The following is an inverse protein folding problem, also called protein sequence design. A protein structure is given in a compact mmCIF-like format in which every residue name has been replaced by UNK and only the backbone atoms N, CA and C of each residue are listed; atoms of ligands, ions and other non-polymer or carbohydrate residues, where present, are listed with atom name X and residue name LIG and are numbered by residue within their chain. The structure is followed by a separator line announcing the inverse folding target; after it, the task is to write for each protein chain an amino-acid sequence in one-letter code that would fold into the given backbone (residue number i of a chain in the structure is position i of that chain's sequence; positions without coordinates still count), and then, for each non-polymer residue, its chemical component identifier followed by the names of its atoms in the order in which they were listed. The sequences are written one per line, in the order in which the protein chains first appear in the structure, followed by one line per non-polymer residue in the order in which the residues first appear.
data_IF_141049818525
#
_entry.id   IF_141049818525
#
_cell.length_a   1.000
_cell.length_b   1.000
_cell.length_c   1.000
_cell.angle_alpha   90.00
_cell.angle_beta   90.00
_cell.angle_gamma   90.00
#
_symmetry.space_group_name_H-M   'P 1'
#
loop_
_entity.id
_entity.type
_entity.pdbx_description
1 polymer ?
#
# COMPACT_ATOMS: atom_id res chain seq x y z
N UNK A 1 -91.69 28.84 -68.86
CA UNK A 1 -91.26 27.91 -69.91
C UNK A 1 -89.87 27.58 -69.83
N UNK A 2 -89.56 25.99 -69.48
CA UNK A 2 -88.20 25.55 -69.95
C UNK A 2 -87.23 25.82 -69.20
N UNK A 3 -86.35 25.18 -67.69
CA UNK A 3 -85.71 24.73 -67.58
C UNK A 3 -84.10 24.72 -68.60
N UNK A 4 -82.95 24.81 -67.83
CA UNK A 4 -82.01 23.39 -68.15
C UNK A 4 -80.56 24.00 -67.11
N UNK A 5 -80.14 23.19 -66.46
CA UNK A 5 -79.28 23.02 -65.27
C UNK A 5 -77.63 22.71 -66.15
N UNK A 6 -76.90 23.28 -65.25
CA UNK A 6 -75.41 22.50 -65.01
C UNK A 6 -74.45 23.42 -64.12
N UNK A 7 -74.16 22.78 -62.92
CA UNK A 7 -73.57 23.15 -62.13
C UNK A 7 -71.88 22.49 -63.03
N UNK A 8 -70.89 23.08 -62.77
CA UNK A 8 -69.75 22.25 -62.80
C UNK A 8 -67.96 23.04 -62.25
N UNK A 9 -67.95 22.15 -61.71
CA UNK A 9 -66.40 23.17 -61.16
C UNK A 9 -65.59 23.98 -61.23
N UNK A 10 -65.30 24.55 -60.29
CA UNK A 10 -63.49 25.36 -60.22
C UNK A 10 -63.12 25.16 -59.47
N UNK A 11 -61.69 24.26 -59.62
CA UNK A 11 -60.37 24.48 -58.87
C UNK A 11 -59.32 24.62 -59.17
N UNK A 12 -58.09 25.26 -59.40
CA UNK A 12 -57.53 25.68 -60.37
C UNK A 12 -56.03 24.74 -60.14
N UNK A 13 -55.87 24.09 -61.43
CA UNK A 13 -54.22 23.74 -62.01
C UNK A 13 -52.89 24.73 -61.30
N UNK A 14 -52.01 24.08 -60.63
CA UNK A 14 -51.10 24.91 -60.54
C UNK A 14 -50.18 25.10 -61.58
N UNK A 15 -49.01 26.17 -61.44
CA UNK A 15 -47.94 26.21 -62.46
C UNK A 15 -46.51 25.80 -62.24
N UNK A 16 -46.24 25.03 -63.01
CA UNK A 16 -44.88 23.72 -63.11
C UNK A 16 -43.91 24.75 -63.69
N UNK A 17 -43.30 25.67 -63.60
CA UNK A 17 -41.96 26.05 -64.20
C UNK A 17 -41.08 25.17 -64.77
N UNK A 18 -41.14 25.36 -66.20
CA UNK A 18 -39.96 24.42 -66.57
C UNK A 18 -38.57 24.97 -66.58
N UNK A 19 -37.55 24.76 -65.36
CA UNK A 19 -36.66 25.04 -65.58
C UNK A 19 -35.82 24.05 -66.77
N UNK A 20 -35.31 24.66 -67.88
CA UNK A 20 -34.41 23.90 -68.79
C UNK A 20 -33.29 22.72 -68.91
N UNK A 21 -33.52 21.59 -69.05
CA UNK A 21 -32.73 20.31 -68.27
C UNK A 21 -31.23 21.09 -68.96
N UNK A 22 -31.00 21.79 -70.25
CA UNK A 22 -30.06 22.22 -70.40
C UNK A 22 -29.06 23.17 -69.53
N UNK A 23 -29.92 24.29 -68.97
CA UNK A 23 -29.22 24.93 -67.53
C UNK A 23 -29.17 23.95 -66.24
N UNK A 24 -29.85 23.15 -66.55
CA UNK A 24 -29.73 22.26 -64.94
C UNK A 24 -28.23 21.40 -65.00
N UNK A 25 -28.34 20.81 -66.61
CA UNK A 25 -26.72 20.01 -67.10
C UNK A 25 -25.80 21.60 -66.75
N UNK A 26 -25.89 22.84 -66.91
CA UNK A 26 -24.67 23.56 -67.18
C UNK A 26 -24.48 23.98 -65.39
N UNK A 27 -25.44 24.22 -64.68
CA UNK A 27 -25.40 24.50 -63.13
C UNK A 27 -24.43 23.04 -62.49
N UNK A 28 -25.04 21.79 -62.93
CA UNK A 28 -24.51 20.73 -62.57
C UNK A 28 -22.62 20.46 -62.80
N UNK A 29 -22.53 20.79 -64.22
CA UNK A 29 -21.08 20.70 -64.76
C UNK A 29 -20.48 21.73 -63.70
N UNK A 30 -20.99 22.67 -63.47
CA UNK A 30 -19.92 23.85 -62.89
C UNK A 30 -19.88 23.83 -61.35
N UNK A 31 -20.78 22.98 -60.71
CA UNK A 31 -20.64 22.71 -59.01
C UNK A 31 -19.72 21.56 -59.07
N UNK A 32 -19.61 20.57 -60.40
CA UNK A 32 -18.87 19.45 -60.09
C UNK A 32 -17.35 19.95 -60.37
N UNK A 33 -17.03 21.50 -61.22
CA UNK A 33 -15.99 21.95 -61.46
C UNK A 33 -15.38 22.06 -60.51
N UNK A 34 -16.15 23.15 -59.69
CA UNK A 34 -15.75 23.59 -58.59
C UNK A 34 -15.47 22.61 -57.48
N UNK A 35 -16.14 21.78 -57.30
CA UNK A 35 -16.02 20.93 -56.08
C UNK A 35 -14.90 20.24 -56.13
N UNK A 36 -14.22 19.72 -57.53
CA UNK A 36 -13.29 19.14 -58.32
C UNK A 36 -11.98 19.92 -57.71
N UNK A 37 -11.99 21.45 -57.94
CA UNK A 37 -11.32 22.75 -57.98
C UNK A 37 -10.99 22.80 -56.20
N UNK A 38 -11.51 22.61 -55.71
CA UNK A 38 -11.95 22.61 -53.98
C UNK A 38 -11.11 21.86 -53.35
N UNK A 39 -11.56 20.27 -53.73
CA UNK A 39 -10.65 18.60 -53.56
C UNK A 39 -9.00 18.84 -53.53
N UNK A 40 -8.91 19.56 -55.05
CA UNK A 40 -7.38 20.12 -55.52
C UNK A 40 -6.77 20.47 -54.86
N UNK A 41 -7.28 21.84 -54.80
CA UNK A 41 -6.77 22.90 -53.34
C UNK A 41 -6.43 22.32 -52.24
N UNK A 42 -7.68 21.18 -51.19
CA UNK A 42 -7.33 20.83 -50.20
C UNK A 42 -6.50 19.95 -50.28
N UNK A 43 -6.43 18.90 -51.38
CA UNK A 43 -5.16 17.75 -51.59
C UNK A 43 -3.48 18.41 -51.70
N UNK A 44 -3.35 19.61 -52.06
CA UNK A 44 -2.20 20.24 -52.42
C UNK A 44 -1.82 20.65 -50.99
N UNK A 45 -2.66 21.20 -50.26
CA UNK A 45 -2.63 22.07 -48.76
C UNK A 45 -2.24 20.53 -47.94
N UNK A 46 -2.61 19.34 -47.92
CA UNK A 46 -2.49 18.55 -47.45
C UNK A 46 -0.91 18.20 -47.75
N UNK A 47 -0.80 17.71 -49.19
CA UNK A 47 0.45 17.23 -49.57
C UNK A 47 1.86 18.37 -48.90
N UNK A 48 1.40 19.83 -49.04
CA UNK A 48 2.36 20.62 -48.26
C UNK A 48 2.36 20.40 -46.65
N UNK A 49 1.53 20.02 -46.02
CA UNK A 49 1.77 20.05 -44.64
C UNK A 49 2.06 18.76 -44.37
N UNK A 50 2.18 17.67 -45.29
CA UNK A 50 2.85 16.40 -44.96
C UNK A 50 4.18 16.13 -45.22
N UNK A 51 4.64 17.24 -46.38
CA UNK A 51 5.56 17.66 -46.22
C UNK A 51 6.60 18.29 -45.39
N UNK A 52 6.27 19.23 -44.75
CA UNK A 52 6.76 20.19 -43.81
C UNK A 52 6.83 19.40 -42.16
N UNK A 53 6.10 18.48 -42.19
CA UNK A 53 5.85 17.42 -41.17
C UNK A 53 6.92 16.39 -41.05
N UNK A 54 6.83 15.92 -42.48
CA UNK A 54 8.64 15.17 -42.38
C UNK A 54 9.82 15.90 -42.46
N UNK A 55 9.54 17.10 -42.96
CA UNK A 55 10.77 17.98 -42.60
C UNK A 55 11.06 17.87 -41.11
N UNK A 56 10.41 18.48 -40.82
CA UNK A 56 9.77 18.72 -39.06
C UNK A 56 10.66 17.33 -38.37
N UNK A 57 10.00 16.11 -38.53
CA UNK A 57 10.32 15.43 -37.76
C UNK A 57 11.86 14.74 -38.36
N UNK A 58 12.25 14.90 -39.16
CA UNK A 58 13.60 14.67 -39.94
C UNK A 58 14.59 15.42 -39.21
N UNK A 59 14.70 16.61 -38.80
CA UNK A 59 15.01 17.59 -37.82
C UNK A 59 14.97 17.24 -36.42
N UNK A 60 14.26 16.42 -36.07
CA UNK A 60 14.47 15.72 -34.60
C UNK A 60 13.88 16.40 -33.55
N UNK A 61 13.07 17.85 -33.89
CA UNK A 61 12.05 17.99 -32.84
C UNK A 61 10.84 17.28 -33.00
N UNK A 62 10.55 16.71 -32.07
CA UNK A 62 9.66 15.89 -31.87
C UNK A 62 8.15 16.74 -31.71
N UNK A 63 7.36 16.66 -32.13
CA UNK A 63 6.27 17.67 -32.38
C UNK A 63 5.75 16.84 -30.84
N UNK A 64 5.96 17.95 -30.22
CA UNK A 64 5.30 18.17 -28.65
C UNK A 64 3.77 17.77 -28.83
N UNK A 65 3.49 17.15 -28.02
CA UNK A 65 1.84 16.26 -28.15
C UNK A 65 1.71 17.82 -27.10
N UNK A 66 0.23 17.88 -27.36
CA UNK A 66 -0.81 18.66 -26.67
C UNK A 66 -0.71 18.23 -25.03
N UNK A 67 -0.46 16.63 -25.04
CA UNK A 67 -0.22 16.40 -23.79
C UNK A 67 1.28 16.50 -23.26
N UNK A 68 2.16 16.57 -23.38
CA UNK A 68 3.68 16.85 -23.26
C UNK A 68 2.99 18.13 -22.99
N UNK A 69 2.74 19.07 -23.18
CA UNK A 69 2.65 20.63 -23.02
C UNK A 69 1.64 20.44 -22.03
N UNK A 70 0.69 20.02 -21.52
CA UNK A 70 -0.28 19.75 -20.41
C UNK A 70 0.98 19.09 -19.40
N UNK A 71 1.44 18.63 -19.66
CA UNK A 71 2.28 17.12 -18.71
C UNK A 71 3.45 18.48 -18.01
N UNK A 72 4.08 19.19 -18.93
CA UNK A 72 4.76 20.42 -18.50
C UNK A 72 4.08 21.56 -17.78
N UNK A 73 3.20 22.44 -18.14
CA UNK A 73 2.51 23.18 -17.36
C UNK A 73 2.04 22.96 -15.80
N UNK A 74 1.25 21.50 -15.60
CA UNK A 74 1.32 20.84 -14.97
C UNK A 74 1.75 20.37 -13.69
N UNK A 75 3.04 20.12 -14.34
CA UNK A 75 4.54 19.70 -13.41
C UNK A 75 4.96 21.22 -12.89
N UNK A 76 5.19 22.64 -13.63
CA UNK A 76 5.22 23.61 -13.31
C UNK A 76 4.23 24.25 -11.92
N UNK A 77 2.94 23.89 -11.96
CA UNK A 77 2.23 24.14 -11.05
C UNK A 77 2.17 23.38 -9.83
N UNK A 78 2.40 22.18 -10.23
CA UNK A 78 3.02 21.18 -8.58
C UNK A 78 4.30 21.66 -8.07
N UNK A 79 5.18 22.11 -9.12
CA UNK A 79 6.61 22.92 -8.61
C UNK A 79 6.44 24.38 -7.69
N UNK A 80 5.21 24.96 -8.24
CA UNK A 80 4.85 26.32 -7.65
C UNK A 80 4.26 25.94 -6.43
N UNK A 81 3.65 25.03 -6.10
CA UNK A 81 2.82 24.47 -5.08
C UNK A 81 3.51 23.78 -3.55
N UNK A 82 4.86 23.47 -4.53
CA UNK A 82 6.47 22.56 -3.72
C UNK A 82 6.77 24.06 -2.74
N UNK A 83 7.14 24.71 -3.67
CA UNK A 83 7.90 25.78 -3.42
C UNK A 83 7.43 27.04 -2.45
N UNK A 84 5.97 27.47 -2.48
CA UNK A 84 5.27 27.78 -1.94
C UNK A 84 4.73 27.28 -0.43
N UNK A 85 4.75 25.99 -0.60
CA UNK A 85 4.99 25.00 0.89
C UNK A 85 6.09 24.99 1.54
N UNK A 86 7.23 25.24 1.06
CA UNK A 86 8.58 25.71 1.69
C UNK A 86 8.54 26.52 2.46
N UNK A 87 8.16 27.58 1.64
CA UNK A 87 8.62 29.05 2.21
C UNK A 87 7.60 29.06 2.98
N UNK A 88 6.09 28.22 3.31
CA UNK A 88 5.18 28.98 4.17
C UNK A 88 5.96 28.14 5.67
N UNK A 89 6.25 26.66 5.29
CA UNK A 89 7.04 26.06 6.14
C UNK A 89 8.83 26.61 7.09
N UNK A 90 8.92 27.18 6.12
CA UNK A 90 10.37 28.35 6.64
C UNK A 90 10.15 29.37 7.63
N UNK A 91 8.88 30.16 7.11
CA UNK A 91 8.11 30.92 7.58
C UNK A 91 7.73 30.52 9.17
N UNK A 92 6.80 29.66 9.24
CA UNK A 92 6.58 28.94 10.17
C UNK A 92 7.69 28.48 11.09
N UNK A 93 8.43 27.85 10.92
CA UNK A 93 10.05 28.14 11.41
C UNK A 93 10.77 28.98 11.86
N UNK A 94 10.50 30.26 11.47
CA UNK A 94 11.18 31.36 12.31
C UNK A 94 9.89 31.90 13.26
N UNK A 95 8.90 31.56 13.11
CA UNK A 95 7.84 31.79 14.17
C UNK A 95 7.77 31.04 15.36
N UNK A 96 8.82 30.33 15.42
CA UNK A 96 9.12 28.96 16.10
C UNK A 96 7.75 27.29 15.91
N UNK A 97 7.49 27.13 14.88
CA UNK A 97 7.13 25.83 14.74
C UNK A 97 8.30 24.83 14.63
N UNK A 98 8.15 23.93 15.86
CA UNK A 98 9.82 22.54 15.54
C UNK A 98 8.21 21.52 15.44
N UNK A 99 8.67 21.05 14.24
CA UNK A 99 7.76 19.51 13.64
C UNK A 99 7.99 18.71 14.99
N UNK A 100 6.95 18.43 14.85
CA UNK A 100 5.76 17.45 15.89
C UNK A 100 7.00 16.00 16.39
N UNK A 101 7.78 15.90 15.39
CA UNK A 101 8.91 14.87 15.89
C UNK A 101 9.83 15.38 16.44
N UNK A 102 10.49 16.34 16.99
CA UNK A 102 11.50 17.36 17.79
C UNK A 102 10.98 18.09 18.84
N UNK A 103 9.45 18.65 18.94
CA UNK A 103 9.00 19.31 20.05
C UNK A 103 7.83 17.93 20.97
N UNK A 104 9.04 16.99 21.40
CA UNK A 104 8.09 16.59 22.88
C UNK A 104 9.45 17.07 23.69
N UNK A 105 8.90 18.09 24.64
CA UNK A 105 9.13 18.04 25.54
C UNK A 105 8.47 17.33 26.85
N UNK A 106 9.16 16.21 27.11
CA UNK A 106 9.18 15.04 27.68
C UNK A 106 10.07 15.66 29.47
N UNK A 107 8.73 15.52 30.39
CA UNK A 107 9.60 15.08 31.29
C UNK A 107 10.60 14.45 31.57
N UNK A 108 11.49 14.48 32.21
CA UNK A 108 12.89 13.91 32.08
C UNK A 108 12.68 12.52 32.61
N UNK A 109 12.07 12.14 32.42
CA UNK A 109 12.08 10.37 32.68
C UNK A 109 13.13 9.92 31.82
N UNK A 110 14.21 9.27 32.42
CA UNK A 110 15.50 9.01 31.79
C UNK A 110 14.48 7.29 31.08
N UNK A 111 14.14 7.56 30.04
CA UNK A 111 13.38 6.76 28.95
C UNK A 111 14.66 5.76 28.83
N UNK A 112 14.62 4.96 29.58
CA UNK A 112 15.71 3.45 30.15
C UNK A 112 15.88 2.97 28.39
N UNK A 113 16.85 2.66 27.69
CA UNK A 113 17.36 2.35 26.16
C UNK A 113 16.83 0.75 26.53
N UNK A 114 15.83 0.16 25.90
CA UNK A 114 15.51 -1.12 25.75
C UNK A 114 16.25 -1.63 24.61
N UNK A 115 16.49 -3.21 24.86
CA UNK A 115 16.87 -3.98 23.68
C UNK A 115 15.64 -4.41 22.61
N UNK A 116 14.44 -4.52 23.10
CA UNK A 116 13.51 -5.24 21.72
C UNK A 116 12.16 -4.71 22.66
N UNK A 117 11.23 -4.72 21.70
CA UNK A 117 9.99 -4.86 22.00
C UNK A 117 9.34 -5.78 21.38
N UNK A 118 8.53 -6.87 21.49
CA UNK A 118 8.15 -7.98 21.05
C UNK A 118 6.77 -7.71 20.79
N UNK A 119 6.11 -7.93 19.53
CA UNK A 119 5.21 -7.46 19.28
C UNK A 119 4.16 -9.14 19.05
N UNK A 120 3.30 -9.92 19.89
CA UNK A 120 2.63 -10.74 19.35
C UNK A 120 1.51 -10.25 18.73
N UNK A 121 1.12 -10.26 17.80
CA UNK A 121 0.22 -9.75 16.74
C UNK A 121 -0.91 -11.39 16.68
N UNK A 122 -1.77 -10.57 17.65
CA UNK A 122 -2.69 -12.31 17.80
C UNK A 122 -4.27 -10.99 17.30
N UNK A 123 -5.49 -11.99 17.35
CA UNK A 123 -6.83 -11.71 17.16
C UNK A 123 -8.06 -12.11 18.15
N UNK A 124 -9.15 -11.94 17.84
CA UNK A 124 -10.79 -12.58 18.61
C UNK A 124 -10.40 -13.83 18.60
N UNK A 125 -10.96 -14.44 19.36
CA UNK A 125 -11.16 -15.88 19.32
C UNK A 125 -9.77 -16.70 19.29
N UNK A 126 -8.49 -15.83 19.54
CA UNK A 126 -7.18 -16.84 19.92
C UNK A 126 -7.06 -16.65 21.20
N UNK A 127 -8.10 -16.64 22.20
CA UNK A 127 -7.65 -16.70 23.65
C UNK A 127 -7.07 -17.68 23.88
N UNK A 128 -6.94 -19.01 23.37
CA UNK A 128 -6.50 -20.43 23.53
C UNK A 128 -4.91 -19.91 23.40
N UNK A 129 -4.61 -19.26 22.01
CA UNK A 129 -3.08 -19.06 21.62
C UNK A 129 -2.84 -18.30 22.79
N UNK A 130 -3.44 -16.84 22.99
CA UNK A 130 -2.41 -16.42 24.20
C UNK A 130 -1.89 -17.21 25.30
N UNK A 131 -3.29 -17.87 26.05
CA UNK A 131 -3.00 -18.09 26.96
C UNK A 131 -2.05 -19.56 26.79
N UNK A 132 -1.52 -20.25 25.58
CA UNK A 132 -0.53 -21.43 25.70
C UNK A 132 0.82 -20.56 25.60
N UNK A 133 0.82 -19.18 25.06
CA UNK A 133 2.30 -18.35 25.03
C UNK A 133 2.18 -18.19 26.20
N UNK A 134 1.40 -17.62 27.47
CA UNK A 134 1.63 -17.45 28.54
C UNK A 134 2.35 -18.13 29.10
N UNK A 135 1.92 -19.61 28.95
CA UNK A 135 2.36 -20.72 29.70
C UNK A 135 3.44 -21.43 29.09
N UNK A 136 4.11 -21.39 28.31
CA UNK A 136 5.14 -21.71 27.51
C UNK A 136 6.32 -20.74 27.36
N UNK A 137 6.15 -19.45 26.87
CA UNK A 137 7.75 -18.79 26.96
C UNK A 137 7.36 -17.51 27.07
N UNK A 138 5.72 -16.46 27.24
CA UNK A 138 6.01 -15.55 28.12
C UNK A 138 6.04 -15.60 29.50
N UNK A 139 6.98 -14.85 29.83
CA UNK A 139 6.56 -14.96 31.18
C UNK A 139 5.35 -13.81 31.95
N UNK A 140 4.98 -13.99 32.81
CA UNK A 140 3.90 -13.12 33.25
C UNK A 140 3.90 -12.31 35.07
N UNK A 141 3.18 -11.81 35.19
CA UNK A 141 3.17 -11.12 36.58
C UNK A 141 4.83 -10.55 36.84
N UNK A 142 5.01 -10.53 37.90
CA UNK A 142 6.14 -9.91 38.32
C UNK A 142 7.80 -10.42 37.48
N UNK A 143 7.95 -11.26 36.66
CA UNK A 143 8.92 -11.89 35.81
C UNK A 143 8.87 -11.30 34.75
N UNK A 144 7.54 -11.16 33.82
CA UNK A 144 7.37 -10.30 32.86
C UNK A 144 7.80 -8.37 33.15
N UNK A 145 7.85 -8.34 34.19
CA UNK A 145 8.60 -7.06 34.78
C UNK A 145 10.09 -7.05 34.74
N UNK A 146 10.72 -7.77 35.40
CA UNK A 146 11.58 -8.76 35.65
C UNK A 146 12.43 -8.58 33.89
N UNK A 147 12.09 -9.23 33.50
CA UNK A 147 12.60 -9.47 31.85
C UNK A 147 12.01 -8.09 31.31
N UNK A 148 11.60 -7.03 31.44
CA UNK A 148 11.77 -5.75 31.13
C UNK A 148 13.18 -5.11 31.62
N UNK A 149 13.01 -5.25 32.84
CA UNK A 149 13.99 -4.33 33.81
C UNK A 149 15.30 -4.94 33.88
N UNK A 150 16.20 -6.29 33.63
CA UNK A 150 16.97 -6.69 33.72
C UNK A 150 17.33 -7.30 32.23
N UNK A 151 16.48 -7.74 31.17
CA UNK A 151 16.77 -7.65 29.79
C UNK A 151 16.65 -6.28 28.61
N UNK A 152 15.56 -5.35 29.19
CA UNK A 152 15.50 -4.52 28.33
C UNK A 152 14.10 -5.07 27.75
N UNK A 153 13.80 -6.20 27.49
CA UNK A 153 12.72 -6.74 26.08
C UNK A 153 11.78 -6.57 27.13
N UNK A 154 10.51 -5.70 25.88
CA UNK A 154 9.03 -5.87 26.94
C UNK A 154 8.49 -6.58 25.47
N UNK A 155 7.19 -7.39 26.34
CA UNK A 155 6.50 -8.46 25.34
C UNK A 155 5.18 -7.71 25.52
N UNK A 156 4.46 -7.56 24.51
CA UNK A 156 2.87 -7.59 24.69
C UNK A 156 1.84 -8.01 23.62
N UNK A 157 1.11 -8.62 23.73
CA UNK A 157 0.10 -9.04 22.91
C UNK A 157 -0.47 -7.55 22.19
N UNK A 158 -0.26 -7.50 20.75
CA UNK A 158 -1.20 -6.50 20.07
C UNK A 158 -2.77 -6.83 19.29
N UNK A 159 -3.76 -6.25 19.55
CA UNK A 159 -4.77 -6.16 18.96
C UNK A 159 -5.69 -5.07 18.93
N UNK A 160 -6.18 -4.87 17.74
CA UNK A 160 -6.93 -3.84 17.57
C UNK A 160 -8.21 -4.16 18.03
N UNK A 161 -9.44 -3.08 17.21
CA UNK A 161 -10.45 -3.10 18.17
C UNK A 161 -11.93 -3.78 17.17
N UNK A 162 -12.91 -4.42 17.49
CA UNK A 162 -14.11 -4.71 17.08
C UNK A 162 -14.20 -3.44 15.61
N UNK A 163 -15.05 -3.67 14.36
CA UNK A 163 -15.64 -2.36 13.80
C UNK A 163 -16.88 -1.84 14.82
N UNK A 164 -18.07 -2.50 15.34
CA UNK A 164 -18.93 -2.31 16.64
C UNK A 164 -17.57 -2.10 17.79
N UNK A 165 -17.54 -0.89 18.08
CA UNK A 165 -17.44 -0.66 19.31
C UNK A 165 -17.86 -0.96 20.90
N UNK A 166 -17.09 -1.54 21.32
CA UNK A 166 -17.40 -1.77 22.63
C UNK A 166 -18.70 -3.51 22.61
N UNK A 167 -18.94 -3.85 21.76
CA UNK A 167 -19.45 -5.10 21.69
C UNK A 167 -18.42 -6.12 22.31
N UNK A 168 -19.36 -7.07 22.55
CA UNK A 168 -19.14 -8.48 23.29
C UNK A 168 -17.28 -9.18 23.15
N UNK A 169 -17.17 -8.82 21.75
CA UNK A 169 -15.42 -9.67 21.64
C UNK A 169 -14.89 -8.13 22.16
N UNK A 170 -14.77 -6.79 22.01
CA UNK A 170 -13.88 -5.51 22.49
C UNK A 170 -13.91 -5.73 24.44
N UNK A 171 -14.83 -6.34 24.64
CA UNK A 171 -15.39 -6.07 26.24
C UNK A 171 -14.68 -7.75 26.70
N UNK A 172 -14.77 -8.54 25.88
CA UNK A 172 -13.78 -9.54 26.55
C UNK A 172 -11.92 -9.61 26.39
N UNK A 173 -11.68 -8.82 25.04
CA UNK A 173 -10.49 -8.65 25.68
C UNK A 173 -10.24 -7.22 26.48
N UNK A 174 -11.01 -6.47 26.99
CA UNK A 174 -10.73 -5.38 28.28
C UNK A 174 -10.55 -6.32 29.13
N UNK A 175 -11.81 -7.01 29.63
CA UNK A 175 -11.51 -7.18 30.49
C UNK A 175 -10.36 -9.08 30.68
N UNK A 176 -10.20 -9.01 30.20
CA UNK A 176 -8.57 -10.47 29.78
C UNK A 176 -7.33 -9.42 30.08
N UNK A 177 -7.57 -8.27 29.65
CA UNK A 177 -6.64 -6.82 29.93
C UNK A 177 -6.47 -6.43 31.53
N UNK A 178 -7.57 -6.66 31.73
CA UNK A 178 -7.30 -5.62 33.27
C UNK A 178 -7.08 -6.69 34.33
N UNK A 179 -7.38 -8.57 33.93
CA UNK A 179 -6.37 -9.39 34.42
C UNK A 179 -5.04 -9.48 33.98
N UNK A 180 -4.80 -9.50 32.79
CA UNK A 180 -2.95 -9.75 32.83
C UNK A 180 -2.56 -8.65 32.84
N UNK A 181 -2.77 -7.52 32.12
CA UNK A 181 -2.08 -6.21 32.04
C UNK A 181 -0.88 -6.37 30.87
N UNK A 182 -1.10 -7.27 29.76
CA UNK A 182 -0.10 -7.79 28.62
C UNK A 182 -0.34 -7.48 27.65
N UNK A 183 -1.47 -6.59 27.03
CA UNK A 183 -1.73 -5.98 26.22
C UNK A 183 -1.43 -5.13 25.41
N UNK A 184 -1.37 -4.20 24.56
CA UNK A 184 -1.42 -2.89 24.14
C UNK A 184 -2.51 -3.12 22.78
N UNK A 185 -3.50 -2.53 23.41
CA UNK A 185 -4.72 -2.44 22.07
C UNK A 185 -5.14 -1.49 21.20
N UNK A 186 -4.94 -1.25 20.05
CA UNK A 186 -5.17 -0.15 18.66
C UNK A 186 -6.04 0.51 18.87
N UNK A 187 -6.55 1.03 19.79
CA UNK A 187 -7.87 2.15 19.57
C UNK A 187 -8.20 2.81 18.06
N UNK A 188 -7.41 2.87 17.29
CA UNK A 188 -7.34 3.21 15.89
C UNK A 188 -7.66 2.38 14.74
N UNK A 189 -7.07 0.98 15.21
CA UNK A 189 -7.12 -0.25 14.34
C UNK A 189 -8.12 -0.51 14.26
N UNK A 190 -8.85 -1.48 13.33
CA UNK A 190 -9.90 -2.88 13.42
C UNK A 190 -9.71 -3.68 13.24
N UNK A 191 -9.88 -5.05 13.30
CA UNK A 191 -9.49 -5.98 13.53
C UNK A 191 -10.04 -6.80 12.33
N UNK A 192 -10.07 -7.40 10.93
CA UNK A 192 -10.36 -8.11 10.14
C UNK A 192 -8.99 -8.50 9.56
N UNK A 193 -9.15 -10.04 8.99
CA UNK A 193 -8.11 -10.50 7.80
C UNK A 193 -7.47 -9.78 6.71
N UNK A 194 -8.28 -8.55 6.50
CA UNK A 194 -7.82 -8.35 5.20
C UNK A 194 -7.19 -6.65 5.84
N UNK A 195 -7.01 -6.49 6.99
CA UNK A 195 -6.63 -5.13 7.93
C UNK A 195 -5.04 -5.66 8.47
N UNK A 196 -4.91 -7.08 8.19
CA UNK A 196 -3.34 -7.35 8.98
C UNK A 196 -2.29 -6.99 9.12
N UNK A 197 -2.00 -6.41 7.71
CA UNK A 197 -0.93 -6.06 7.09
C UNK A 197 -0.55 -4.40 7.63
N UNK A 198 -2.07 -3.45 7.55
CA UNK A 198 -2.49 -2.67 8.17
C UNK A 198 -1.71 -2.26 9.48
N UNK A 199 -2.67 -3.44 10.22
CA UNK A 199 -2.40 -3.40 12.10
C UNK A 199 -0.99 -3.63 12.74
N UNK A 200 0.04 -4.31 10.99
CA UNK A 200 1.74 -4.09 11.79
C UNK A 200 1.89 -2.95 11.42
N UNK A 201 1.50 -1.85 10.89
CA UNK A 201 1.92 -0.46 10.56
C UNK A 201 1.10 -0.09 11.82
N UNK A 202 0.45 0.13 12.59
CA UNK A 202 0.02 0.63 13.60
C UNK A 202 0.59 0.07 14.62
N UNK A 203 0.84 -0.97 15.25
CA UNK A 203 1.46 -1.39 15.77
C UNK A 203 2.72 -1.01 16.12
N UNK A 204 4.02 -1.07 14.77
CA UNK A 204 5.25 -0.08 14.90
C UNK A 204 5.23 1.23 15.67
N UNK A 205 4.09 2.02 14.81
CA UNK A 205 3.78 3.34 15.13
C UNK A 205 4.00 3.58 16.70
N UNK A 206 2.90 2.77 17.21
CA UNK A 206 2.27 2.46 18.59
C UNK A 206 3.54 2.46 19.37
N UNK A 207 3.92 1.35 19.12
CA UNK A 207 5.20 0.40 19.92
C UNK A 207 6.20 1.67 20.20
N UNK A 208 6.84 2.67 18.76
CA UNK A 208 7.99 3.37 18.93
C UNK A 208 7.52 4.86 19.35
N UNK A 209 6.18 4.92 20.06
CA UNK A 209 5.46 5.98 20.67
C UNK A 209 5.66 5.76 22.41
N UNK A 210 5.46 3.91 22.48
CA UNK A 210 5.43 4.21 23.70
C UNK A 210 6.42 3.74 24.07
N UNK A 211 7.49 3.22 23.62
CA UNK A 211 8.91 2.60 24.11
C UNK A 211 10.33 3.17 23.08
N UNK A 212 10.97 3.41 23.97
CA UNK A 212 12.44 3.44 23.15
C UNK A 212 13.22 2.69 23.10
N UNK A 213 13.27 1.83 22.36
CA UNK A 213 13.54 0.50 21.89
C UNK A 213 14.54 0.02 20.73
N UNK A 214 15.85 -0.35 20.72
CA UNK A 214 16.79 -0.66 19.52
C UNK A 214 16.26 -1.53 18.49
N UNK A 215 15.10 -2.47 19.04
CA UNK A 215 14.42 -3.65 18.22
C UNK A 215 13.32 -3.53 18.38
N UNK A 216 12.48 -3.62 17.35
CA UNK A 216 10.79 -4.18 16.91
C UNK A 216 10.76 -5.22 16.44
N UNK A 217 10.57 -6.26 17.42
CA UNK A 217 10.21 -7.52 16.70
C UNK A 217 8.51 -8.09 16.72
N UNK A 218 8.23 -8.24 15.33
CA UNK A 218 7.17 -9.11 15.23
C UNK A 218 6.69 -10.21 15.05
N UNK A 219 5.96 -10.97 15.76
CA UNK A 219 6.10 -12.63 16.10
C UNK A 219 4.21 -12.99 15.93
N UNK A 220 3.93 -13.96 15.26
CA UNK A 220 2.30 -14.78 15.47
C UNK A 220 2.28 -15.10 16.59
N UNK A 221 1.21 -15.53 16.94
CA UNK A 221 0.15 -15.54 18.05
C UNK A 221 0.17 -17.54 18.08
N UNK A 222 0.62 -17.84 17.01
CA UNK A 222 0.67 -19.08 16.67
C UNK A 222 2.56 -19.98 16.71
N UNK A 223 3.39 -19.30 17.50
CA UNK A 223 4.97 -19.39 16.93
C UNK A 223 5.62 -19.43 18.66
N UNK A 224 5.92 -19.91 19.07
CA UNK A 224 7.31 -20.38 20.37
C UNK A 224 8.25 -19.21 19.86
N UNK A 225 8.64 -18.57 20.81
CA UNK A 225 9.91 -18.00 20.69
C UNK A 225 10.80 -18.30 21.74
N UNK A 226 12.42 -18.67 21.95
CA UNK A 226 13.29 -18.52 22.66
C UNK A 226 13.52 -17.34 23.03
N UNK A 227 13.39 -16.14 24.41
CA UNK A 227 13.55 -15.08 24.55
C UNK A 227 15.29 -14.79 24.82
N UNK A 228 15.85 -15.82 25.06
CA UNK A 228 17.37 -15.62 25.34
C UNK A 228 18.16 -15.94 23.44
N UNK A 229 17.94 -16.75 23.09
CA UNK A 229 18.34 -17.21 21.67
C UNK A 229 18.09 -15.82 20.87
N UNK A 230 16.58 -15.16 21.25
CA UNK A 230 16.53 -14.01 19.83
C UNK A 230 17.28 -12.70 21.04
N UNK A 231 17.22 -12.67 22.10
CA UNK A 231 18.02 -11.91 22.50
C UNK A 231 19.84 -11.84 22.39
N UNK A 232 20.07 -12.57 22.36
CA UNK A 232 21.76 -12.84 21.72
C UNK A 232 21.48 -12.34 20.48
N UNK A 233 20.97 -12.59 19.06
CA UNK A 233 20.84 -12.63 18.10
C UNK A 233 20.55 -11.30 17.77
N UNK A 234 19.66 -10.16 18.38
CA UNK A 234 19.82 -8.88 18.12
C UNK A 234 20.68 -8.11 18.54
N UNK A 235 21.52 -8.69 20.03
CA UNK A 235 22.36 -8.11 20.88
C UNK A 235 23.77 -8.28 19.88
N UNK A 236 23.77 -9.29 19.07
CA UNK A 236 24.88 -9.30 18.19
C UNK A 236 25.26 -8.24 16.65
N UNK A 237 24.10 -7.65 16.54
CA UNK A 237 23.54 -6.58 15.60
C UNK A 237 23.63 -5.36 15.88
N UNK A 238 23.58 -5.09 17.59
CA UNK A 238 23.45 -3.28 18.44
C UNK A 238 24.25 -2.08 17.45
N UNK A 239 25.41 -2.60 17.11
CA UNK A 239 26.53 -1.63 16.16
C UNK A 239 25.68 -1.33 14.74
N UNK A 240 24.98 -1.78 14.06
CA UNK A 240 24.22 -1.70 12.80
C UNK A 240 23.37 -0.53 13.12
N UNK A 241 22.36 0.38 12.25
CA UNK A 241 21.72 1.23 12.07
C UNK A 241 20.42 0.74 11.27
N UNK A 242 20.63 0.06 10.02
CA UNK A 242 19.55 -0.49 9.37
C UNK A 242 19.50 -1.63 9.00
N UNK A 243 19.08 -2.29 9.57
CA UNK A 243 18.50 -4.02 9.97
C UNK A 243 17.14 -4.38 9.47
N UNK A 244 17.32 -5.15 8.75
CA UNK A 244 15.76 -6.45 8.60
C UNK A 244 16.39 -7.72 9.24
N UNK A 245 15.50 -8.56 10.47
CA UNK A 245 16.25 -9.34 10.91
C UNK A 245 15.32 -10.49 10.70
N UNK A 246 15.48 -11.76 9.95
CA UNK A 246 14.19 -12.34 9.84
C UNK A 246 14.68 -13.95 9.05
N UNK A 247 13.80 -14.95 8.64
CA UNK A 247 14.05 -15.95 7.93
C UNK A 247 13.66 -15.84 6.52
N UNK A 248 14.77 -15.04 5.82
CA UNK A 248 14.60 -14.53 4.40
C UNK A 248 13.82 -15.02 3.44
N UNK A 249 13.43 -14.66 2.59
CA UNK A 249 12.75 -15.90 1.76
C UNK A 249 12.27 -15.08 0.19
N UNK A 250 12.32 -15.84 -0.88
CA UNK A 250 11.77 -15.13 -2.16
C UNK A 250 10.86 -16.44 -2.60
N UNK A 251 10.17 -16.00 -3.64
CA UNK A 251 9.11 -16.92 -4.18
C UNK A 251 8.19 -16.36 -5.27
N UNK A 252 7.42 -17.73 -5.72
CA UNK A 252 6.54 -16.92 -6.66
C UNK A 252 5.19 -15.86 -5.65
N UNK A 253 5.19 -15.54 -6.43
CA UNK A 253 3.16 -14.78 -6.15
C UNK A 253 2.07 -15.39 -6.52
N UNK A 254 1.13 -16.02 -5.45
CA UNK A 254 0.09 -16.50 -5.87
C UNK A 254 -0.48 -15.26 -6.46
N UNK A 255 -1.26 -16.22 -8.08
CA UNK A 255 -2.34 -15.02 -8.18
C UNK A 255 -3.56 -15.72 -8.45
N UNK A 256 -3.84 -16.94 -7.76
CA UNK A 256 -4.83 -17.77 -8.22
C UNK A 256 -5.86 -16.86 -6.91
N UNK A 257 -6.92 -16.57 -7.36
CA UNK A 257 -8.22 -15.63 -6.75
C UNK A 257 -8.65 -16.73 -5.51
N UNK A 258 -8.28 -18.12 -6.22
CA UNK A 258 -9.49 -18.90 -4.91
C UNK A 258 -8.43 -19.58 -3.85
N UNK A 259 -7.01 -19.51 -4.18
CA UNK A 259 -5.98 -19.16 -2.90
C UNK A 259 -5.95 -18.51 -2.23
N UNK A 260 -5.77 -19.07 -0.63
CA UNK A 260 -5.57 -18.66 0.57
C UNK A 260 -4.71 -17.43 0.75
N UNK A 261 -3.74 -17.62 -0.41
CA UNK A 261 -2.30 -16.56 -0.19
C UNK A 261 -2.24 -15.59 -1.77
N UNK A 262 -3.33 -15.78 -1.96
CA UNK A 262 -3.74 -14.80 -3.17
C UNK A 262 -3.47 -13.14 -2.88
N UNK A 263 -2.95 -12.96 -4.12
CA UNK A 263 -2.19 -11.58 -3.71
C UNK A 263 -2.90 -10.64 -4.71
N UNK A 264 -4.13 -9.89 -4.62
CA UNK A 264 -4.75 -8.99 -5.27
C UNK A 264 -4.10 -8.17 -6.22
N UNK A 265 -2.82 -7.48 -5.79
CA UNK A 265 -1.69 -6.89 -6.48
C UNK A 265 -0.88 -7.33 -7.27
N UNK A 266 -1.06 -9.14 -7.57
CA UNK A 266 0.03 -9.65 -8.39
C UNK A 266 0.52 -9.37 -9.40
N UNK A 267 -0.21 -8.30 -10.23
CA UNK A 267 0.94 -7.82 -11.44
C UNK A 267 1.72 -7.07 -11.04
N UNK A 268 1.55 -6.16 -10.02
CA UNK A 268 2.87 -5.28 -9.97
C UNK A 268 4.11 -5.86 -9.72
N UNK A 269 4.35 -7.39 -9.64
CA UNK A 269 5.84 -8.20 -8.93
C UNK A 269 6.10 -8.95 -10.27
N UNK A 270 5.92 -7.43 -11.58
CA UNK A 270 6.84 -8.05 -12.86
C UNK A 270 5.80 -9.01 -13.28
N UNK A 271 6.54 -9.43 -14.94
CA UNK A 271 6.28 -10.76 -15.77
C UNK A 271 6.78 -12.33 -15.01
N UNK A 272 7.58 -12.48 -14.08
CA UNK A 272 8.04 -13.32 -13.43
C UNK A 272 7.22 -13.41 -12.23
N UNK A 273 6.04 -12.47 -12.05
CA UNK A 273 5.22 -12.75 -10.94
C UNK A 273 6.10 -13.30 -9.84
N UNK A 274 6.99 -12.80 -9.50
CA UNK A 274 7.76 -12.74 -7.81
C UNK A 274 8.14 -12.18 -6.80
N UNK A 275 8.13 -12.58 -5.56
CA UNK A 275 8.44 -11.94 -4.56
C UNK A 275 10.05 -11.24 -4.46
N UNK A 276 9.88 -9.96 -4.02
CA UNK A 276 11.33 -9.58 -3.32
C UNK A 276 11.88 -9.92 -2.10
N UNK A 277 12.70 -9.93 -1.92
CA UNK A 277 13.56 -10.47 -0.76
C UNK A 277 12.78 -10.42 0.24
N UNK A 278 12.02 -10.85 1.47
CA UNK A 278 11.58 -10.82 2.43
C UNK A 278 11.39 -11.57 3.94
N UNK A 279 11.59 -11.13 4.93
CA UNK A 279 11.24 -11.90 5.67
C UNK A 279 9.79 -12.78 5.86
N UNK A 280 10.04 -13.88 6.17
CA UNK A 280 8.98 -14.99 6.60
C UNK A 280 7.79 -14.15 7.42
N UNK A 281 6.51 -14.32 7.02
CA UNK A 281 5.98 -13.52 8.60
C UNK A 281 5.75 -14.39 9.61
N UNK A 282 6.46 -15.33 9.86
CA UNK A 282 6.17 -15.93 11.39
C UNK A 282 6.51 -15.32 12.24
N UNK A 283 7.90 -14.82 12.01
CA UNK A 283 8.70 -13.74 13.07
C UNK A 283 9.74 -13.06 11.97
N UNK A 284 9.91 -11.75 12.79
CA UNK A 284 11.13 -10.56 12.05
C UNK A 284 11.46 -9.87 13.03
N UNK A 285 12.47 -9.16 12.85
CA UNK A 285 12.90 -7.74 13.59
C UNK A 285 12.97 -6.62 12.85
N UNK A 286 12.99 -5.56 13.02
CA UNK A 286 13.88 -4.25 12.34
C UNK A 286 13.83 -3.60 13.46
N UNK A 287 15.50 -2.73 13.13
CA UNK A 287 15.89 -1.65 13.35
C UNK A 287 15.07 -0.39 14.22
N UNK A 288 15.25 0.19 15.18
CA UNK A 288 14.52 1.68 15.89
C UNK A 288 14.53 2.73 14.60
N UNK A 289 15.23 2.67 13.44
CA UNK A 289 15.46 3.43 12.38
C UNK A 289 14.89 3.28 10.99
N UNK A 290 14.42 1.80 10.79
CA UNK A 290 13.84 1.46 9.89
C UNK A 290 11.94 1.67 10.58
N UNK A 291 11.66 1.15 11.78
CA UNK A 291 10.45 1.38 12.43
C UNK A 291 10.28 3.12 12.30
N UNK A 292 11.40 3.97 12.65
CA UNK A 292 10.74 5.41 12.38
C UNK A 292 10.76 5.69 11.01
N UNK A 293 11.10 5.06 9.84
CA UNK A 293 11.15 5.20 8.61
C UNK A 293 9.19 4.86 8.01
N UNK A 294 9.23 3.32 8.48
CA UNK A 294 7.55 3.18 8.50
C UNK A 294 6.57 4.46 9.03
N UNK A 295 6.75 4.52 10.32
CA UNK A 295 6.07 5.77 10.88
C UNK A 295 5.91 6.79 10.58
N UNK A 296 7.20 7.54 9.91
CA UNK A 296 7.15 8.74 9.13
C UNK A 296 6.47 8.71 7.69
N UNK A 297 6.64 7.68 7.14
CA UNK A 297 6.11 7.38 5.75
C UNK A 297 4.89 6.44 5.62
N UNK A 298 4.09 6.54 6.92
CA UNK A 298 3.28 5.07 6.93
C UNK A 298 2.01 5.86 6.10
N UNK A 299 1.81 7.03 5.38
CA UNK A 299 0.33 7.46 4.44
C UNK A 299 0.94 7.00 3.36
N UNK A 300 2.08 6.86 2.81
CA UNK A 300 2.73 6.24 1.51
C UNK A 300 2.92 5.05 1.41
N UNK A 301 3.53 4.14 2.13
CA UNK A 301 3.86 3.10 2.47
C UNK A 301 2.26 1.98 1.86
N UNK A 302 2.68 1.38 1.02
CA UNK A 302 1.68 0.50 0.25
C UNK A 302 1.64 -1.11 1.60
N UNK A 303 0.44 -1.16 1.36
CA UNK A 303 -0.03 -2.64 1.99
C UNK A 303 -0.52 -3.44 0.57
N UNK A 304 0.33 -4.79 0.73
CA UNK A 304 0.43 -6.17 0.32
C UNK A 304 -0.79 -6.81 0.92
N UNK A 305 -1.36 -8.27 0.68
CA UNK A 305 -1.98 -9.05 0.86
C UNK A 305 -1.60 -9.64 2.14
N UNK A 306 -0.43 -9.68 2.39
CA UNK A 306 0.14 -10.73 3.57
C UNK A 306 1.46 -9.01 3.88
N UNK A 307 1.54 -9.18 5.36
CA UNK A 307 2.10 -8.71 6.16
C UNK A 307 3.89 -8.52 5.78
N UNK A 308 4.48 -9.71 5.96
CA UNK A 308 5.38 -10.12 5.52
C UNK A 308 6.24 -9.28 4.15
N UNK A 309 5.22 -9.22 3.50
CA UNK A 309 5.27 -9.33 1.79
C UNK A 309 5.61 -7.64 1.85
N UNK A 310 4.36 -6.91 2.55
CA UNK A 310 3.82 -5.56 2.83
C UNK A 310 5.07 -4.92 3.59
N UNK A 311 5.87 -5.83 4.47
CA UNK A 311 7.36 -5.09 5.45
C UNK A 311 8.29 -5.51 4.11
N UNK A 312 8.47 -6.49 2.92
CA UNK A 312 9.49 -6.17 2.57
C UNK A 312 9.60 -5.31 2.08
N UNK A 313 8.41 -4.59 0.89
CA UNK A 313 8.07 -4.03 0.16
C UNK A 313 8.62 -2.11 0.59
N UNK A 314 8.79 -2.11 2.00
CA UNK A 314 9.22 -0.85 2.43
C UNK A 314 10.72 -0.99 2.70
N UNK A 315 11.31 -2.13 2.59
CA UNK A 315 12.67 -1.96 2.87
C UNK A 315 13.48 -2.44 1.48
N UNK A 316 12.33 -2.86 0.62
CA UNK A 316 13.56 -3.31 -0.70
C UNK A 316 14.36 -1.76 -1.56
N UNK A 317 14.17 -0.93 -1.67
CA UNK A 317 14.22 0.19 -2.09
C UNK A 317 15.32 1.10 -1.23
N UNK A 318 15.20 0.79 0.04
CA UNK A 318 16.40 1.17 1.27
C UNK A 318 17.72 0.78 1.37
N UNK A 319 18.40 1.37 1.87
CA UNK A 319 20.09 0.88 2.22
C UNK A 319 19.68 0.08 3.68
N UNK A 320 19.31 -1.51 3.29
CA UNK A 320 18.79 -2.18 4.88
C UNK A 320 19.81 -3.24 4.51
N UNK A 321 20.27 -3.53 5.73
CA UNK A 321 20.65 -4.82 5.64
C UNK A 321 20.18 -5.78 6.30
N UNK A 322 19.60 -6.99 5.42
CA UNK A 322 18.90 -8.38 5.49
C UNK A 322 19.34 -9.17 6.14
N UNK A 323 19.49 -9.68 6.80
CA UNK A 323 20.07 -10.38 7.57
C UNK A 323 19.05 -11.64 7.80
N UNK A 324 19.42 -13.00 7.31
CA UNK A 324 19.02 -14.31 7.27
C UNK A 324 19.36 -15.41 7.98
N UNK A 325 18.33 -15.14 9.20
CA UNK A 325 18.93 -15.58 10.29
C UNK A 325 17.93 -17.37 10.34
N UNK A 326 18.64 -18.20 10.12
CA UNK A 326 17.45 -19.58 10.08
C UNK A 326 17.22 -20.42 11.01
N UNK A 327 17.54 -20.09 12.36
CA UNK A 327 17.13 -20.12 13.50
C UNK A 327 15.68 -19.32 13.61
N UNK A 328 15.44 -17.90 12.86
CA UNK A 328 13.92 -17.49 12.74
C UNK A 328 13.24 -18.63 11.71
N UNK A 329 13.42 -19.75 10.82
CA UNK A 329 12.57 -20.30 10.29
C UNK A 329 11.77 -21.46 10.68
N UNK A 330 10.84 -21.47 10.55
CA UNK A 330 9.65 -22.80 10.86
C UNK A 330 10.21 -23.61 10.11
N UNK A 331 10.93 -24.67 10.23
CA UNK A 331 10.91 -25.54 9.59
C UNK A 331 9.65 -26.51 9.51
N UNK A 332 9.13 -27.10 8.20
CA UNK A 332 7.87 -28.13 8.60
C UNK A 332 9.37 -29.21 8.12
N UNK A 333 9.14 -30.12 9.27
CA UNK A 333 9.99 -31.40 8.93
C UNK A 333 11.43 -30.94 8.44
N UNK A 334 12.41 -30.83 9.65
CA UNK A 334 13.90 -32.17 8.66
C UNK A 334 14.33 -32.41 9.74
N UNK A 335 14.38 -33.86 9.68
CA UNK A 335 14.91 -34.99 10.82
C UNK A 335 16.22 -34.73 11.51
N UNK A 336 16.25 -34.64 12.65
CA UNK A 336 17.62 -33.88 13.68
C UNK A 336 18.08 -32.42 13.44
N UNK A 337 18.56 -32.22 14.62
CA UNK A 337 19.03 -30.70 14.72
C UNK A 337 17.84 -29.79 15.16
N UNK A 338 17.97 -29.19 16.61
CA UNK A 338 17.86 -28.65 17.31
C UNK A 338 16.92 -27.33 16.58
N UNK A 339 15.57 -27.25 16.26
CA UNK A 339 14.55 -26.45 16.14
C UNK A 339 14.31 -25.62 17.49
N UNK A 340 14.18 -24.34 16.76
CA UNK A 340 14.08 -23.09 18.17
C UNK A 340 12.88 -22.21 17.92
N UNK A 341 12.28 -22.62 17.12
CA UNK A 341 10.78 -22.16 16.84
C UNK A 341 10.00 -23.28 16.14
N UNK A 342 8.68 -23.33 16.59
CA UNK A 342 7.57 -24.55 16.39
C UNK A 342 6.72 -23.97 15.85
N UNK A 343 5.42 -24.08 15.17
CA UNK A 343 4.27 -23.72 14.47
C UNK A 343 3.43 -24.74 15.70
N UNK A 344 2.85 -24.57 16.87
CA UNK A 344 2.17 -25.37 17.48
C UNK A 344 0.69 -26.16 17.32
N UNK A 345 -0.05 -25.70 15.89
CA UNK A 345 -0.84 -25.99 15.34
C UNK A 345 -1.44 -27.49 14.68
N UNK A 346 0.22 -27.37 13.70
CA UNK A 346 0.13 -28.56 13.40
C UNK A 346 0.44 -30.14 13.47
N UNK A 347 0.75 -29.88 14.66
CA UNK A 347 0.91 -31.52 15.32
C UNK A 347 -0.38 -31.67 16.07
N UNK A 348 -1.26 -31.03 16.62
CA UNK A 348 -2.60 -31.73 17.31
C UNK A 348 -4.13 -31.90 15.96
N UNK A 349 -3.91 -31.42 15.00
CA UNK A 349 -5.22 -32.06 13.81
C UNK A 349 -5.16 -33.50 13.60
N UNK A 350 -3.98 -34.10 13.75
CA UNK A 350 -4.27 -35.61 13.05
C UNK A 350 -4.40 -36.33 14.29
N UNK A 351 -4.65 -36.09 15.65
CA UNK A 351 -4.96 -37.24 16.84
C UNK A 351 -6.34 -36.81 17.27
N UNK A 352 -7.61 -36.46 16.69
CA UNK A 352 -9.09 -36.77 17.19
C UNK A 352 -9.54 -37.67 16.24
#
# INVERSE_FOLDING_TARGET
MNIRSSQTRLSGSTPRSRISPLLLALFAAMATVYVAGRLWQDAEVRAYLIQELDQRTAQGRSVISVDDTLQTITCSEQQRKLTALEMKLAAARQEGFIPKSLSKNYETRPRKNLLAVIGIITTFGHRKNRDAIRKAWMPTGSALKKLANERGIIVKFFIGRSANRGDSLDVEIDRENRQTHDFLVLDDQVESPEEHPRKIKSFLVHALDKWDAEFFVKVNDDVFVNIDSLGAILTAHLDKHHIYIGCMKSGQVVSEPNNKWYEPDWWKFGDAKSYFRHASGDIYAISRSLAQYVSINRPILRTYAHDDVSAGSWFIGLDVEHIDEQKLCCSSQSKGWLVYIFRWFSVFQSST
#
